data_IF_263701335798
#
_entry.id   IF_263701335798
#
_cell.length_a   1.000
_cell.length_b   1.000
_cell.length_c   1.000
_cell.angle_alpha   90.00
_cell.angle_beta   90.00
_cell.angle_gamma   90.00
#
_symmetry.space_group_name_H-M   'P 1'
#
loop_
_entity.id
_entity.type
_entity.pdbx_description
1 polymer ?
#
# COMPACT_ATOMS: atom_id res chain seq x y z
N UNK A 1 55.84 66.68 -17.73
CA UNK A 1 54.31 66.42 -19.01
C UNK A 1 53.20 65.50 -17.51
N UNK A 2 51.82 65.88 -18.03
CA UNK A 2 51.30 66.40 -17.14
C UNK A 2 50.06 65.53 -16.81
N UNK A 3 49.08 66.05 -15.71
CA UNK A 3 47.38 65.94 -15.53
C UNK A 3 47.26 64.60 -14.99
N UNK A 4 46.76 64.28 -13.56
CA UNK A 4 45.72 64.40 -13.08
C UNK A 4 44.51 63.55 -13.10
N UNK A 5 44.15 63.75 -11.97
CA UNK A 5 43.05 62.49 -11.18
C UNK A 5 41.48 62.29 -12.09
N UNK A 6 41.09 60.95 -12.21
CA UNK A 6 39.31 61.11 -12.54
C UNK A 6 39.08 59.39 -11.88
N UNK A 7 38.37 58.75 -11.26
CA UNK A 7 37.19 59.09 -10.38
C UNK A 7 35.96 59.13 -11.45
N UNK A 8 35.25 58.60 -10.91
CA UNK A 8 34.00 58.27 -11.45
C UNK A 8 33.46 57.42 -13.08
N UNK A 9 32.54 56.77 -13.18
CA UNK A 9 31.14 57.03 -13.07
C UNK A 9 30.46 55.40 -11.88
N UNK A 10 29.94 55.49 -10.66
CA UNK A 10 28.90 55.13 -10.43
C UNK A 10 27.77 55.84 -11.05
N UNK A 11 26.93 55.22 -11.54
CA UNK A 11 25.19 55.86 -11.97
C UNK A 11 24.38 55.32 -10.59
N UNK A 12 24.11 56.01 -9.97
CA UNK A 12 22.45 55.70 -8.68
C UNK A 12 21.93 56.47 -9.09
N UNK A 13 20.45 56.23 -8.57
CA UNK A 13 19.24 56.64 -8.50
C UNK A 13 18.37 56.21 -10.42
N UNK A 14 17.36 56.19 -10.38
CA UNK A 14 15.72 56.54 -9.42
C UNK A 14 15.21 55.15 -8.99
N UNK A 15 15.10 55.75 -7.45
CA UNK A 15 13.94 55.46 -7.21
C UNK A 15 12.42 55.90 -7.76
N UNK A 16 11.43 54.95 -8.32
CA UNK A 16 10.21 55.57 -9.19
C UNK A 16 9.22 54.60 -8.45
N UNK A 17 8.32 55.13 -7.34
CA UNK A 17 6.64 54.80 -7.23
C UNK A 17 6.03 54.17 -7.42
N UNK A 18 5.90 52.88 -6.18
CA UNK A 18 4.46 52.35 -5.93
C UNK A 18 3.35 53.29 -6.63
N UNK A 19 2.65 52.67 -7.85
CA UNK A 19 2.05 53.47 -8.21
C UNK A 19 0.43 51.89 -8.14
N UNK A 20 0.00 51.84 -7.27
CA UNK A 20 -1.71 51.20 -6.99
C UNK A 20 -2.07 51.11 -8.17
N UNK A 21 -1.79 49.87 -8.97
CA UNK A 21 -2.75 49.48 -10.54
C UNK A 21 -3.61 48.41 -10.19
N UNK A 22 -4.77 49.00 -9.66
CA UNK A 22 -5.86 48.14 -9.72
C UNK A 22 -6.05 47.52 -11.35
N UNK A 23 -5.84 46.19 -11.60
CA UNK A 23 -5.84 45.72 -12.87
C UNK A 23 -6.32 44.28 -11.92
N UNK A 24 -6.94 43.48 -12.54
CA UNK A 24 -7.64 42.74 -12.08
C UNK A 24 -7.31 41.40 -12.98
N UNK A 25 -5.94 40.65 -12.17
CA UNK A 25 -5.55 39.70 -12.23
C UNK A 25 -6.44 39.10 -12.74
N UNK A 26 -6.83 37.97 -13.74
CA UNK A 26 -7.34 37.20 -13.94
C UNK A 26 -6.95 35.87 -13.62
N UNK A 27 -7.06 35.27 -12.67
CA UNK A 27 -7.05 33.70 -11.77
C UNK A 27 -6.86 32.83 -13.42
N UNK A 28 -5.86 32.35 -13.93
CA UNK A 28 -5.53 31.56 -14.80
C UNK A 28 -5.52 30.40 -13.48
N UNK A 29 -6.91 29.94 -14.50
CA UNK A 29 -6.90 28.36 -12.98
C UNK A 29 -5.41 27.37 -13.71
N UNK A 30 -4.73 27.48 -12.10
CA UNK A 30 -4.21 26.04 -12.63
C UNK A 30 -4.53 24.54 -12.83
N UNK A 31 -6.07 24.50 -13.26
CA UNK A 31 -6.39 23.46 -13.33
C UNK A 31 -6.15 22.65 -15.44
N UNK A 32 -5.93 23.60 -15.92
CA UNK A 32 -5.55 23.20 -17.28
C UNK A 32 -4.39 23.23 -17.80
N UNK A 33 -3.33 22.45 -17.11
CA UNK A 33 -2.35 22.02 -17.51
C UNK A 33 -1.99 20.66 -17.64
N UNK A 34 -1.40 20.10 -18.91
CA UNK A 34 -1.62 18.79 -19.38
C UNK A 34 -0.91 18.03 -17.86
N UNK A 35 -1.29 16.95 -17.11
CA UNK A 35 -0.55 16.72 -16.25
C UNK A 35 0.40 15.44 -16.97
N UNK A 36 1.88 15.99 -17.36
CA UNK A 36 3.00 15.13 -17.78
C UNK A 36 3.44 14.92 -16.57
N UNK A 37 3.90 13.32 -16.45
CA UNK A 37 4.91 12.82 -15.41
C UNK A 37 6.25 13.55 -15.34
N UNK A 38 6.76 14.80 -15.01
CA UNK A 38 7.88 15.47 -15.05
C UNK A 38 8.62 14.55 -14.44
N UNK A 39 9.48 13.58 -15.08
CA UNK A 39 10.71 13.17 -14.52
C UNK A 39 11.95 13.71 -13.95
N UNK A 40 11.19 13.90 -12.43
CA UNK A 40 12.55 14.62 -11.72
C UNK A 40 13.97 14.09 -12.06
N UNK A 41 14.77 14.47 -11.77
CA UNK A 41 15.83 13.41 -11.55
C UNK A 41 16.00 12.84 -10.42
N UNK A 42 16.12 11.34 -10.17
CA UNK A 42 15.82 10.64 -8.93
C UNK A 42 16.87 9.73 -9.29
N UNK A 43 17.03 8.86 -7.38
CA UNK A 43 18.00 7.90 -7.57
C UNK A 43 17.73 6.40 -8.03
N UNK A 44 18.19 5.56 -8.06
CA UNK A 44 18.38 4.65 -7.85
C UNK A 44 19.26 3.73 -7.37
N UNK A 45 19.35 3.01 -6.16
CA UNK A 45 20.17 2.06 -5.63
C UNK A 45 21.60 3.13 -5.42
N UNK A 46 21.36 4.75 -5.53
CA UNK A 46 22.45 5.82 -5.24
C UNK A 46 22.95 5.79 -6.81
N UNK A 47 22.12 5.45 -8.16
CA UNK A 47 22.44 6.08 -9.23
C UNK A 47 21.89 7.09 -9.66
N UNK A 48 22.29 8.34 -10.56
CA UNK A 48 21.32 9.72 -10.94
C UNK A 48 20.78 8.85 -11.92
N UNK A 49 19.39 9.32 -12.25
CA UNK A 49 18.44 8.90 -13.36
C UNK A 49 18.03 10.42 -13.84
N UNK A 50 18.25 10.83 -15.07
CA UNK A 50 17.34 12.37 -15.68
C UNK A 50 17.09 11.80 -16.96
N UNK A 51 17.10 10.70 -17.36
CA UNK A 51 16.48 10.44 -18.50
C UNK A 51 16.22 8.67 -18.81
N UNK A 52 15.78 8.39 -20.04
CA UNK A 52 15.89 6.81 -20.69
C UNK A 52 17.01 6.61 -20.91
N UNK A 53 17.95 7.64 -21.83
CA UNK A 53 19.28 7.04 -22.15
C UNK A 53 20.19 7.18 -20.46
N UNK A 54 20.35 7.94 -19.81
CA UNK A 54 20.83 7.97 -18.35
C UNK A 54 20.48 6.18 -17.71
N UNK A 55 18.85 5.80 -17.58
CA UNK A 55 19.00 4.65 -17.17
C UNK A 55 19.82 3.45 -18.28
N UNK A 56 19.57 3.60 -19.33
CA UNK A 56 19.81 2.50 -20.37
C UNK A 56 22.00 2.38 -20.19
N UNK A 57 22.30 3.53 -19.78
CA UNK A 57 23.93 3.59 -19.72
C UNK A 57 24.49 2.49 -18.13
N UNK A 58 23.16 2.36 -16.97
CA UNK A 58 23.76 2.00 -15.88
C UNK A 58 23.90 0.25 -16.07
N UNK A 59 24.94 0.04 -15.55
CA UNK A 59 25.45 -1.59 -15.74
C UNK A 59 24.35 -2.70 -15.16
N UNK A 60 24.11 -3.62 -15.02
CA UNK A 60 23.34 -4.87 -14.83
C UNK A 60 23.97 -5.04 -13.54
N UNK A 61 24.49 -5.19 -12.85
CA UNK A 61 24.34 -4.45 -11.47
C UNK A 61 23.70 -4.29 -10.72
N UNK A 62 23.65 -2.90 -10.90
CA UNK A 62 22.48 -2.15 -10.56
C UNK A 62 21.15 -2.63 -10.16
N UNK A 63 21.24 -3.64 -10.86
CA UNK A 63 19.39 -4.39 -11.36
C UNK A 63 20.02 -5.91 -10.26
N UNK A 64 20.56 -6.41 -10.07
CA UNK A 64 21.76 -7.98 -9.45
C UNK A 64 20.07 -8.41 -8.29
N UNK A 65 19.90 -6.88 -7.27
CA UNK A 65 19.12 -6.93 -6.29
C UNK A 65 17.71 -6.13 -6.59
N UNK A 66 17.14 -6.17 -7.20
CA UNK A 66 16.23 -5.76 -7.72
C UNK A 66 14.78 -6.70 -7.90
N UNK A 67 13.48 -6.44 -8.09
CA UNK A 67 12.52 -6.72 -8.32
C UNK A 67 12.91 -7.72 -9.62
N UNK A 68 12.53 -8.73 -9.95
CA UNK A 68 11.95 -8.75 -11.53
C UNK A 68 11.61 -8.46 -12.24
N UNK A 69 12.23 -7.66 -13.53
CA UNK A 69 11.57 -6.50 -14.22
C UNK A 69 11.78 -5.37 -14.16
N UNK A 70 12.48 -4.87 -12.82
CA UNK A 70 12.85 -3.65 -13.03
C UNK A 70 12.94 -2.62 -14.10
N UNK A 71 13.93 -2.85 -14.77
CA UNK A 71 14.14 -2.30 -16.25
C UNK A 71 13.41 -1.82 -16.89
N UNK A 72 12.81 -3.17 -17.08
CA UNK A 72 11.80 -3.00 -18.32
C UNK A 72 10.08 -2.21 -17.93
N UNK A 73 9.98 -2.04 -16.46
CA UNK A 73 8.97 -1.26 -15.87
C UNK A 73 9.15 0.42 -15.91
N UNK A 74 10.61 0.89 -15.72
CA UNK A 74 11.09 2.16 -15.81
C UNK A 74 10.35 2.42 -16.95
N UNK A 75 11.25 1.68 -17.89
CA UNK A 75 11.38 1.97 -19.22
C UNK A 75 10.10 2.18 -20.44
N UNK A 76 9.03 1.27 -19.52
CA UNK A 76 7.40 1.65 -20.04
C UNK A 76 6.60 2.40 -19.76
N UNK A 77 7.09 3.19 -18.21
CA UNK A 77 6.56 4.37 -17.50
C UNK A 77 7.43 5.93 -18.49
N UNK A 78 8.73 5.20 -19.03
CA UNK A 78 9.29 6.20 -19.95
C UNK A 78 8.26 6.80 -21.67
N UNK A 79 8.44 5.78 -21.91
CA UNK A 79 7.11 5.63 -22.58
C UNK A 79 5.62 6.28 -22.61
N UNK A 80 5.24 5.71 -21.70
CA UNK A 80 3.88 6.16 -21.15
C UNK A 80 3.77 8.03 -21.03
N UNK A 81 4.82 8.22 -20.75
CA UNK A 81 5.12 9.77 -19.92
C UNK A 81 5.49 10.71 -21.27
N UNK A 82 6.18 9.81 -22.70
CA UNK A 82 6.33 10.42 -23.77
C UNK A 82 4.75 10.21 -24.44
N UNK A 83 4.49 9.54 -23.96
CA UNK A 83 2.75 9.22 -25.14
C UNK A 83 3.34 7.98 -25.92
N UNK A 84 4.62 7.72 -26.15
CA UNK A 84 4.78 6.02 -26.93
C UNK A 84 3.63 5.14 -26.64
N UNK A 85 3.18 5.23 -25.10
CA UNK A 85 1.91 4.14 -25.09
C UNK A 85 1.16 4.94 -24.17
N UNK A 86 -0.20 4.41 -24.74
CA UNK A 86 -1.45 5.21 -24.21
C UNK A 86 -1.92 4.61 -22.53
N UNK A 87 -1.02 3.43 -22.10
CA UNK A 87 -1.41 2.69 -20.58
C UNK A 87 -0.63 1.94 -20.01
N UNK A 88 -0.02 1.85 -18.69
CA UNK A 88 0.34 0.54 -18.36
C UNK A 88 -1.06 -0.50 -18.29
N UNK A 89 -0.30 -1.84 -17.97
CA UNK A 89 -1.24 -2.79 -17.94
C UNK A 89 -0.33 -3.58 -16.76
N UNK A 90 -1.40 -3.55 -15.25
CA UNK A 90 -1.76 -4.49 -14.65
C UNK A 90 -2.74 -5.63 -14.50
N UNK A 91 -1.55 -7.09 -14.41
CA UNK A 91 -2.67 -8.32 -14.20
C UNK A 91 -3.22 -8.20 -12.59
N UNK A 92 -4.36 -8.05 -12.54
CA UNK A 92 -4.88 -9.02 -10.96
C UNK A 92 -5.37 -10.27 -11.04
N UNK A 93 -5.03 -11.07 -9.86
CA UNK A 93 -5.34 -12.01 -9.50
C UNK A 93 -6.80 -12.82 -9.32
N UNK A 94 -7.48 -11.44 -9.19
CA UNK A 94 -8.74 -11.68 -9.88
C UNK A 94 -9.48 -12.58 -8.43
N UNK A 95 -10.23 -12.40 -7.52
CA UNK A 95 -11.34 -13.11 -6.52
C UNK A 95 -11.79 -14.58 -7.13
N UNK A 96 -12.04 -13.97 -8.78
CA UNK A 96 -13.39 -15.08 -9.32
C UNK A 96 -11.98 -16.33 -9.91
N UNK A 97 -11.02 -15.84 -10.13
CA UNK A 97 -10.15 -17.14 -10.86
C UNK A 97 -9.71 -16.57 -12.41
N UNK A 98 -10.31 -15.68 -12.74
CA UNK A 98 -9.95 -15.80 -14.24
C UNK A 98 -8.89 -13.83 -14.07
N UNK A 99 -7.54 -13.90 -14.56
CA UNK A 99 -7.03 -13.11 -14.25
C UNK A 99 -7.55 -11.52 -14.75
N UNK A 100 -7.40 -10.71 -14.26
CA UNK A 100 -8.19 -9.14 -15.34
C UNK A 100 -7.03 -8.20 -15.87
N UNK A 101 -6.81 -7.74 -16.07
CA UNK A 101 -6.18 -6.59 -16.66
C UNK A 101 -7.02 -5.37 -16.44
N UNK A 102 -6.33 -4.68 -15.71
CA UNK A 102 -6.53 -2.82 -15.43
C UNK A 102 -5.51 -2.15 -15.88
N UNK A 103 -6.12 -1.33 -16.99
CA UNK A 103 -5.43 -0.44 -17.74
C UNK A 103 -5.36 1.03 -16.90
N UNK A 104 -4.06 1.72 -16.93
CA UNK A 104 -3.72 2.83 -16.32
C UNK A 104 -2.86 3.63 -17.09
N UNK A 105 -3.73 5.26 -16.99
CA UNK A 105 -3.46 6.54 -17.96
C UNK A 105 -1.44 7.17 -16.85
N UNK A 106 -0.72 7.79 -17.98
CA UNK A 106 0.05 8.34 -16.76
C UNK A 106 -0.56 8.94 -15.89
N UNK A 107 -1.58 10.14 -16.13
CA UNK A 107 -2.28 11.34 -14.90
C UNK A 107 -2.88 10.06 -13.66
N UNK A 108 -3.74 9.05 -14.45
CA UNK A 108 -3.86 8.27 -12.69
C UNK A 108 -2.55 7.89 -11.88
N UNK A 109 -1.63 7.43 -12.72
CA UNK A 109 -0.48 7.14 -11.90
C UNK A 109 -0.12 8.47 -10.84
N UNK A 110 0.06 9.89 -11.98
CA UNK A 110 0.59 10.84 -10.89
C UNK A 110 -0.04 11.20 -9.89
N UNK A 111 -1.38 11.26 -10.36
CA UNK A 111 -2.85 11.61 -9.16
C UNK A 111 -2.51 10.47 -7.87
N UNK A 112 -2.50 9.39 -8.02
CA UNK A 112 -2.37 8.64 -7.00
C UNK A 112 -0.82 8.76 -6.65
N UNK A 113 0.06 9.00 -6.79
CA UNK A 113 1.55 9.10 -6.24
C UNK A 113 1.39 10.64 -5.35
N UNK A 114 1.23 11.63 -6.53
CA UNK A 114 1.10 12.90 -5.49
C UNK A 114 0.03 13.05 -4.22
N UNK A 115 -0.97 12.23 -4.39
CA UNK A 115 -1.75 11.50 -2.82
C UNK A 115 -1.51 11.34 -1.51
N UNK A 116 -0.69 10.05 -2.19
CA UNK A 116 0.68 9.30 -1.43
C UNK A 116 1.96 10.17 -1.04
N UNK A 117 2.43 10.41 -1.47
CA UNK A 117 3.73 12.24 -1.88
C UNK A 117 3.36 13.09 -0.47
N UNK A 118 1.61 13.16 -1.00
CA UNK A 118 1.86 14.79 0.83
C UNK A 118 1.32 13.48 1.23
N UNK A 119 0.24 12.77 1.67
CA UNK A 119 0.04 11.82 2.52
C UNK A 119 1.25 11.38 3.82
N UNK A 120 2.07 11.09 2.90
CA UNK A 120 3.52 10.41 3.70
C UNK A 120 4.72 11.32 4.04
N UNK A 121 4.44 12.82 3.39
CA UNK A 121 5.29 13.72 3.27
C UNK A 121 6.58 13.40 2.76
N UNK A 122 6.65 12.82 1.57
CA UNK A 122 7.75 12.71 0.65
C UNK A 122 8.22 13.67 0.58
N UNK A 123 9.80 13.68 0.26
CA UNK A 123 10.41 14.88 -0.80
C UNK A 123 11.23 14.08 -1.59
N UNK A 124 12.02 15.25 -2.00
CA UNK A 124 13.21 14.53 -2.80
C UNK A 124 14.94 13.63 -2.57
N UNK A 125 14.69 14.23 -1.22
CA UNK A 125 15.42 13.82 0.28
C UNK A 125 15.19 12.55 0.37
N UNK A 126 14.01 12.25 0.52
CA UNK A 126 13.31 10.63 0.67
C UNK A 126 14.03 9.13 0.24
N UNK A 127 14.24 8.83 1.13
CA UNK A 127 14.75 7.12 0.74
C UNK A 127 13.84 6.03 1.22
N UNK A 128 13.09 5.45 -0.03
CA UNK A 128 11.88 4.44 -0.44
C UNK A 128 12.61 3.02 -0.70
N UNK A 129 12.52 1.83 0.27
CA UNK A 129 12.59 0.72 -0.30
C UNK A 129 11.51 0.34 -0.93
N UNK A 130 11.97 -0.12 -1.95
CA UNK A 130 10.88 -1.28 -3.03
C UNK A 130 11.46 -2.92 -3.03
N UNK A 131 10.63 -3.65 -1.61
CA UNK A 131 11.04 -5.00 -1.36
C UNK A 131 9.30 -5.88 -1.98
N UNK A 132 9.04 -5.15 -2.62
CA UNK A 132 7.82 -6.35 -3.34
C UNK A 132 7.91 -6.24 -4.81
N UNK A 133 7.14 -7.56 -5.45
CA UNK A 133 6.97 -7.24 -6.61
C UNK A 133 6.35 -5.88 -7.63
N UNK A 134 6.56 -6.21 -8.67
CA UNK A 134 6.30 -5.22 -9.39
C UNK A 134 5.38 -5.65 -10.73
N UNK A 135 4.90 -6.61 -10.38
CA UNK A 135 3.58 -7.13 -10.81
C UNK A 135 2.77 -6.65 -10.32
N UNK A 136 2.44 -6.37 -9.17
CA UNK A 136 1.56 -6.13 -8.41
C UNK A 136 1.72 -4.09 -8.07
N UNK A 137 0.27 -3.32 -7.96
CA UNK A 137 0.24 -1.86 -7.71
C UNK A 137 1.54 -1.45 -6.76
N UNK A 138 1.09 -2.30 -5.60
CA UNK A 138 2.38 -2.10 -4.58
C UNK A 138 3.34 -1.54 -4.20
N UNK A 139 4.31 -2.43 -5.69
CA UNK A 139 5.68 -2.26 -5.77
C UNK A 139 5.85 -1.18 -7.54
N UNK A 140 4.77 -1.18 -7.76
CA UNK A 140 4.71 -0.27 -9.15
C UNK A 140 4.87 1.14 -8.52
N UNK A 141 4.14 1.41 -7.59
CA UNK A 141 3.28 2.61 -7.15
C UNK A 141 4.79 3.18 -6.04
N UNK A 142 5.48 2.17 -5.20
CA UNK A 142 6.61 2.58 -4.82
C UNK A 142 7.62 3.45 -5.69
N UNK A 143 7.65 2.77 -7.01
CA UNK A 143 8.52 2.81 -7.81
C UNK A 143 7.87 4.51 -8.71
N UNK A 144 6.84 4.53 -8.81
CA UNK A 144 6.11 5.97 -9.42
C UNK A 144 6.47 7.16 -8.17
N UNK A 145 6.22 6.52 -7.11
CA UNK A 145 6.59 8.28 -6.22
C UNK A 145 7.70 8.38 -5.99
N UNK A 146 8.77 7.45 -6.10
CA UNK A 146 10.14 7.74 -5.62
C UNK A 146 10.52 8.95 -7.16
N UNK A 147 10.10 8.28 -8.33
CA UNK A 147 10.23 8.88 -9.71
C UNK A 147 9.17 10.27 -9.48
N UNK A 148 8.27 10.51 -9.75
CA UNK A 148 7.28 11.52 -9.20
C UNK A 148 7.85 12.39 -8.43
N UNK A 149 8.70 12.50 -7.09
CA UNK A 149 8.80 13.29 -5.70
C UNK A 149 10.46 13.71 -6.66
N UNK A 150 11.25 13.04 -7.12
CA UNK A 150 12.90 12.85 -7.50
C UNK A 150 13.52 12.16 -5.76
N UNK A 151 13.47 10.65 -5.36
CA UNK A 151 13.73 10.53 -4.17
C UNK A 151 14.66 9.52 -4.94
N UNK A 152 15.39 8.72 -3.54
CA UNK A 152 15.75 7.82 -4.21
C UNK A 152 15.35 6.29 -3.93
N UNK A 153 15.32 5.90 -4.53
CA UNK A 153 14.56 4.41 -4.39
C UNK A 153 15.81 3.41 -4.33
N UNK A 154 15.87 2.73 -3.16
CA UNK A 154 16.51 0.93 -2.52
C UNK A 154 15.63 -0.14 -3.20
N UNK A 155 16.29 -1.02 -3.68
CA UNK A 155 15.54 -2.09 -4.54
C UNK A 155 16.40 -3.18 -3.33
N UNK A 156 15.57 -3.77 -3.48
CA UNK A 156 15.58 -5.34 -2.58
C UNK A 156 15.12 -6.53 -3.61
N UNK A 157 15.53 -7.98 -3.99
CA UNK A 157 14.77 -9.07 -4.58
C UNK A 157 13.95 -9.04 -3.31
N UNK A 158 12.46 -9.09 -3.77
CA UNK A 158 11.20 -9.01 -3.20
C UNK A 158 11.41 -10.75 -2.28
N UNK A 159 11.28 -10.97 -0.89
CA UNK A 159 11.11 -12.03 -0.16
C UNK A 159 10.26 -11.92 0.71
N UNK A 160 10.08 -12.85 1.64
CA UNK A 160 9.04 -13.17 2.69
C UNK A 160 9.86 -12.62 4.00
N UNK A 161 11.25 -12.51 4.01
CA UNK A 161 12.17 -11.98 4.85
C UNK A 161 13.37 -11.08 4.54
N UNK A 162 13.15 -10.11 4.78
CA UNK A 162 13.92 -8.87 4.99
C UNK A 162 15.19 -8.96 5.46
N UNK A 163 16.24 -9.14 5.45
CA UNK A 163 17.59 -9.09 6.44
C UNK A 163 18.58 -7.61 6.10
N UNK A 164 19.03 -7.41 7.49
CA UNK A 164 19.70 -6.27 7.45
C UNK A 164 21.00 -5.89 6.57
N UNK A 165 21.54 -7.24 6.03
CA UNK A 165 22.56 -7.52 4.98
C UNK A 165 22.21 -6.31 4.05
N UNK A 166 20.79 -6.77 3.28
CA UNK A 166 20.24 -5.57 1.94
C UNK A 166 19.88 -4.40 2.10
N UNK A 167 20.15 -3.81 2.64
CA UNK A 167 20.40 -2.66 3.02
C UNK A 167 21.30 -1.82 2.81
N UNK A 168 22.45 -2.24 2.50
CA UNK A 168 23.80 -1.68 2.07
C UNK A 168 24.26 -1.00 3.33
N UNK A 169 23.71 -0.97 4.37
CA UNK A 169 24.35 -0.16 5.25
C UNK A 169 23.60 1.55 5.36
N UNK A 170 22.39 1.56 4.31
CA UNK A 170 21.44 2.24 4.07
C UNK A 170 20.68 2.64 5.31
N UNK A 171 20.31 3.65 5.30
CA UNK A 171 18.81 3.83 6.49
C UNK A 171 17.84 4.40 5.45
N UNK A 172 16.49 3.62 5.27
CA UNK A 172 15.17 3.97 4.58
C UNK A 172 14.39 4.58 5.55
N UNK A 173 13.91 5.87 4.62
CA UNK A 173 12.90 6.60 5.47
C UNK A 173 11.49 5.70 5.75
N UNK A 174 11.05 4.86 4.21
CA UNK A 174 9.77 4.65 4.19
C UNK A 174 9.92 3.11 3.40
N UNK A 175 9.25 2.15 3.82
CA UNK A 175 9.40 0.81 3.15
C UNK A 175 8.10 0.48 3.27
N UNK A 176 7.33 0.01 1.75
CA UNK A 176 6.10 -0.61 1.92
C UNK A 176 5.98 -2.30 2.26
N UNK A 177 5.51 -2.92 2.67
CA UNK A 177 5.33 -4.07 3.37
C UNK A 177 4.32 -5.10 3.13
N UNK A 178 3.97 -6.17 3.08
CA UNK A 178 3.01 -7.18 3.82
C UNK A 178 2.99 -6.88 5.07
N UNK A 179 2.09 -7.67 5.63
CA UNK A 179 1.98 -8.13 7.45
C UNK A 179 2.89 -8.94 7.30
N UNK A 180 2.79 -10.64 6.47
CA UNK A 180 4.02 -11.13 6.90
C UNK A 180 5.78 -10.91 6.93
N UNK A 181 5.80 -10.44 5.47
CA UNK A 181 7.14 -9.23 5.26
C UNK A 181 7.51 -8.53 7.00
N UNK A 182 6.39 -7.40 7.43
CA UNK A 182 6.66 -6.94 8.50
C UNK A 182 7.17 -7.89 9.73
N UNK A 183 6.38 -9.27 9.92
CA UNK A 183 6.35 -10.05 10.99
C UNK A 183 7.94 -11.00 11.11
N UNK A 184 8.06 -11.06 9.86
CA UNK A 184 9.44 -11.96 9.67
C UNK A 184 11.15 -11.00 9.55
N UNK A 185 10.66 -9.92 9.15
CA UNK A 185 11.76 -8.98 9.37
C UNK A 185 12.00 -7.55 10.20
N UNK A 186 11.69 -7.95 11.51
CA UNK A 186 12.06 -7.46 12.54
C UNK A 186 13.03 -7.54 13.12
N UNK A 187 14.26 -7.60 12.89
CA UNK A 187 16.02 -7.18 13.09
C UNK A 187 16.11 -6.05 12.03
N UNK A 188 14.95 -6.17 10.88
CA UNK A 188 15.73 -5.06 9.65
C UNK A 188 15.17 -3.64 10.07
N UNK A 189 14.26 -3.41 11.13
CA UNK A 189 13.43 -2.01 11.83
C UNK A 189 14.56 -1.32 12.04
N UNK A 190 15.92 -1.41 12.46
CA UNK A 190 16.70 -0.52 12.82
C UNK A 190 17.49 0.49 11.86
N UNK A 191 17.29 0.15 10.51
CA UNK A 191 17.25 0.17 9.12
C UNK A 191 15.89 0.82 8.48
N UNK A 192 14.69 0.99 9.10
CA UNK A 192 13.53 1.29 8.28
C UNK A 192 12.91 2.51 9.33
N UNK A 193 12.73 3.73 9.11
CA UNK A 193 12.18 4.76 9.94
C UNK A 193 10.71 4.74 9.92
N UNK A 194 9.51 4.58 8.72
CA UNK A 194 8.80 4.04 8.67
C UNK A 194 8.22 3.09 7.84
N UNK A 195 7.37 2.45 8.28
CA UNK A 195 6.54 1.10 7.52
C UNK A 195 5.37 1.45 6.64
N UNK A 196 4.82 1.13 5.66
CA UNK A 196 3.44 1.36 4.82
C UNK A 196 3.02 -0.14 4.93
N UNK A 197 2.07 -0.32 5.41
CA UNK A 197 1.65 -2.10 5.18
C UNK A 197 0.06 -2.02 4.16
N UNK A 198 0.15 -2.97 3.52
CA UNK A 198 -0.96 -3.05 2.58
C UNK A 198 -1.32 -4.87 2.25
N UNK A 199 -1.94 -4.59 2.15
CA UNK A 199 -2.59 -6.00 0.79
C UNK A 199 -3.30 -7.41 2.19
N UNK A 200 -2.93 -6.65 2.93
CA UNK A 200 -3.82 -7.68 4.02
C UNK A 200 -3.66 -6.78 5.41
N UNK A 201 -4.87 -7.11 6.52
CA UNK A 201 -5.15 -6.85 7.57
C UNK A 201 -4.02 -7.10 8.91
N UNK A 202 -3.21 -6.15 9.42
CA UNK A 202 -2.17 -6.49 10.73
C UNK A 202 -3.39 -6.40 12.04
N UNK A 203 -3.16 -7.79 12.67
CA UNK A 203 -4.06 -8.12 13.69
C UNK A 203 -2.95 -7.06 14.53
N UNK A 204 -4.23 -6.56 15.82
CA UNK A 204 -3.83 -5.99 16.90
C UNK A 204 -2.70 -6.27 17.94
N UNK A 205 -2.97 -8.53 17.90
CA UNK A 205 -2.13 -9.24 18.82
C UNK A 205 -0.49 -9.11 17.78
N UNK A 206 -0.82 -9.07 16.64
CA UNK A 206 0.67 -9.26 15.85
C UNK A 206 1.40 -7.57 16.33
N UNK A 207 0.61 -6.36 16.25
CA UNK A 207 1.30 -5.54 16.29
C UNK A 207 2.23 -5.31 17.96
N UNK A 208 1.43 -5.76 19.00
CA UNK A 208 1.47 -6.21 20.18
C UNK A 208 2.88 -6.81 20.53
N UNK A 209 3.10 -7.92 19.35
CA UNK A 209 4.40 -8.47 19.44
C UNK A 209 5.43 -8.07 18.83
N UNK A 210 4.98 -6.87 18.16
CA UNK A 210 6.56 -6.33 17.65
C UNK A 210 7.24 -5.37 18.61
N UNK A 211 8.67 -5.31 18.38
CA UNK A 211 9.20 -4.51 19.20
C UNK A 211 8.81 -3.02 19.21
N UNK A 212 9.36 -2.10 19.50
CA UNK A 212 8.73 -0.53 19.60
C UNK A 212 9.07 0.30 18.79
N UNK A 213 9.81 -0.06 16.90
CA UNK A 213 9.90 -0.07 16.29
C UNK A 213 9.23 -0.63 14.84
N UNK A 214 9.84 -0.12 13.75
CA UNK A 214 10.05 1.42 13.38
C UNK A 214 9.13 2.11 14.20
N UNK A 215 9.71 3.39 13.77
CA UNK A 215 9.37 4.62 14.33
C UNK A 215 7.77 5.09 14.64
N UNK A 216 6.71 4.46 13.05
CA UNK A 216 5.68 4.71 12.35
C UNK A 216 5.79 3.30 11.56
N UNK A 217 4.35 2.95 11.98
CA UNK A 217 3.56 1.85 11.30
C UNK A 217 2.36 2.16 10.59
N UNK A 218 2.37 2.60 9.16
CA UNK A 218 1.19 2.82 8.62
C UNK A 218 0.46 1.66 8.30
N UNK A 219 -1.18 1.46 8.30
CA UNK A 219 -1.88 0.58 7.48
C UNK A 219 -2.69 1.03 6.83
N UNK A 220 -2.58 0.46 5.45
CA UNK A 220 -3.33 1.04 3.89
C UNK A 220 -4.26 0.43 3.35
N UNK A 221 -5.47 1.21 3.28
CA UNK A 221 -6.73 0.53 2.65
C UNK A 221 -6.68 0.92 1.46
N UNK A 222 -6.84 0.24 -0.23
CA UNK A 222 -6.95 0.45 -1.11
C UNK A 222 -7.05 -1.03 -1.99
N UNK A 223 -6.96 -0.80 -3.28
CA UNK A 223 -7.61 -1.83 -4.13
C UNK A 223 -6.46 -1.78 -5.79
N UNK A 224 -5.99 -2.65 -6.63
CA UNK A 224 -5.67 -2.25 -8.26
C UNK A 224 -6.52 -1.42 -8.75
N UNK A 225 -8.39 -1.47 -8.28
CA UNK A 225 -8.54 -0.48 -9.34
C UNK A 225 -8.88 0.89 -8.60
N UNK A 226 -8.26 0.99 -7.65
CA UNK A 226 -8.27 2.66 -6.92
C UNK A 226 -6.69 2.88 -6.91
N UNK A 227 -5.80 1.89 -7.67
CA UNK A 227 -4.37 2.38 -8.04
C UNK A 227 -3.28 2.04 -6.99
N UNK A 228 -3.49 2.70 -5.88
CA UNK A 228 -3.36 2.10 -4.66
C UNK A 228 -4.16 2.52 -3.12
N UNK A 229 -3.76 3.25 -2.45
CA UNK A 229 -3.84 3.12 -0.82
C UNK A 229 -4.88 4.76 -1.30
N UNK A 230 -6.03 4.39 -0.96
CA UNK A 230 -7.52 5.67 -0.76
C UNK A 230 -7.60 6.09 0.55
N UNK A 231 -7.04 5.49 1.79
CA UNK A 231 -6.88 5.66 3.24
C UNK A 231 -5.64 5.26 3.83
N UNK A 232 -5.40 5.69 4.78
CA UNK A 232 -4.39 5.25 5.98
C UNK A 232 -4.85 5.67 7.60
N UNK A 233 -4.37 4.61 8.30
CA UNK A 233 -4.55 4.83 9.66
C UNK A 233 -3.22 4.17 10.48
N UNK A 234 -2.42 5.13 11.65
CA UNK A 234 -1.67 5.08 12.16
C UNK A 234 -1.90 3.73 13.44
N UNK A 235 -0.72 2.50 13.36
CA UNK A 235 -0.77 1.30 14.00
C UNK A 235 -0.25 1.82 15.23
N UNK A 236 1.12 2.03 14.47
CA UNK A 236 2.54 2.36 15.52
C UNK A 236 2.66 3.79 15.83
N UNK A 237 2.86 4.71 16.49
CA UNK A 237 2.74 4.08 17.95
C UNK A 237 1.10 4.46 18.58
N UNK A 238 0.16 4.75 17.86
CA UNK A 238 -1.28 5.66 18.41
C UNK A 238 -2.06 4.55 18.29
N UNK A 239 -2.18 3.43 17.85
CA UNK A 239 -2.74 2.18 17.17
C UNK A 239 -4.40 2.87 16.87
N UNK A 240 -4.70 4.10 15.99
CA UNK A 240 -5.65 4.75 15.52
C UNK A 240 -6.94 3.06 14.62
N UNK A 241 -7.96 3.06 14.92
CA UNK A 241 -8.67 2.03 15.25
C UNK A 241 -9.18 2.42 13.72
N UNK A 242 -9.54 4.05 13.23
CA UNK A 242 -10.34 4.21 12.23
C UNK A 242 -9.36 4.12 10.71
N UNK A 243 -9.88 4.39 9.55
CA UNK A 243 -8.97 4.70 8.24
C UNK A 243 -9.62 6.01 8.01
N UNK A 244 -8.41 6.84 8.01
CA UNK A 244 -9.34 8.31 7.31
C UNK A 244 -8.37 8.39 5.68
N UNK A 245 -9.36 9.19 4.97
CA UNK A 245 -9.22 9.27 3.60
C UNK A 245 -8.45 10.16 3.64
N UNK A 246 -7.64 9.79 1.74
CA UNK A 246 -6.90 10.60 1.68
C UNK A 246 -7.61 11.97 0.79
N UNK A 247 -7.12 13.09 0.57
CA UNK A 247 -7.58 14.29 0.30
C UNK A 247 -7.95 14.18 -1.30
N UNK A 248 -9.11 14.61 -1.67
CA UNK A 248 -10.13 14.41 -2.72
C UNK A 248 -10.80 13.19 -3.00
N UNK A 249 -10.85 12.19 -2.21
CA UNK A 249 -11.76 11.13 -2.17
C UNK A 249 -12.94 11.50 -1.21
N UNK A 250 -13.73 10.55 -1.65
CA UNK A 250 -14.97 10.97 -0.90
C UNK A 250 -15.43 9.16 -0.53
N UNK A 251 -16.24 8.96 0.11
CA UNK A 251 -16.78 7.62 0.54
C UNK A 251 -18.15 7.95 1.30
N UNK A 252 -18.97 6.25 0.82
CA UNK A 252 -20.54 6.39 1.38
C UNK A 252 -20.81 4.95 1.59
N UNK A 253 -21.66 4.63 2.43
CA UNK A 253 -22.07 3.37 2.42
C UNK A 253 -23.39 2.27 1.75
N UNK A 254 -23.21 2.11 0.67
CA UNK A 254 -24.66 1.33 0.27
C UNK A 254 -25.63 0.24 1.03
N UNK A 255 -26.97 0.33 0.95
CA UNK A 255 -27.83 0.02 1.94
C UNK A 255 -27.44 -1.77 2.30
N UNK A 256 -26.40 -2.46 1.71
CA UNK A 256 -26.26 -3.41 1.97
C UNK A 256 -24.77 -3.72 2.86
N UNK A 257 -24.04 -2.24 3.27
CA UNK A 257 -23.05 -2.10 4.16
C UNK A 257 -21.74 -1.97 3.49
N UNK A 258 -22.06 -2.28 1.91
CA UNK A 258 -20.60 -2.09 1.41
C UNK A 258 -20.34 -0.89 1.16
N UNK A 259 -18.64 -0.30 1.03
CA UNK A 259 -18.23 0.26 0.99
C UNK A 259 -18.03 1.11 -0.80
N UNK A 260 -18.76 2.36 -0.61
CA UNK A 260 -18.70 3.01 -2.14
C UNK A 260 -17.02 4.21 -2.17
N UNK A 261 -16.49 4.11 -3.03
CA UNK A 261 -15.32 4.75 -2.86
C UNK A 261 -15.64 5.92 -4.17
N UNK A 262 -15.31 6.90 -4.11
CA UNK A 262 -15.38 7.95 -5.24
C UNK A 262 -14.11 8.42 -5.63
N UNK A 263 -13.45 8.51 -6.55
CA UNK A 263 -11.77 8.48 -6.69
C UNK A 263 -11.93 9.60 -8.37
N UNK A 264 -12.00 10.95 -8.45
CA UNK A 264 -12.52 11.78 -9.21
C UNK A 264 -11.17 12.17 -10.21
N UNK A 265 -10.02 11.29 -9.86
CA UNK A 265 -8.75 11.50 -10.14
C UNK A 265 -8.48 10.62 -11.39
N UNK A 266 -9.46 9.02 -11.13
CA UNK A 266 -9.39 8.17 -11.76
C UNK A 266 -9.96 7.95 -12.79
N UNK A 267 -9.91 7.26 -14.20
CA UNK A 267 -11.38 6.95 -14.69
C UNK A 267 -12.61 6.38 -14.83
N UNK A 268 -12.18 5.45 -13.70
CA UNK A 268 -13.40 4.75 -13.48
C UNK A 268 -13.09 5.87 -11.86
N UNK A 269 -14.41 6.74 -12.22
CA UNK A 269 -14.97 7.44 -10.69
C UNK A 269 -15.53 6.96 -9.64
N UNK A 270 -16.18 5.73 -9.18
CA UNK A 270 -16.68 5.40 -8.30
C UNK A 270 -16.70 3.98 -8.41
N UNK A 271 -16.14 3.18 -7.14
CA UNK A 271 -16.14 1.96 -6.93
C UNK A 271 -17.06 1.11 -5.70
N UNK A 272 -17.90 0.62 -5.75
CA UNK A 272 -18.54 -0.19 -5.30
C UNK A 272 -17.83 -1.36 -4.72
N UNK A 273 -17.36 -1.39 -3.21
CA UNK A 273 -16.46 -2.70 -3.00
C UNK A 273 -17.49 -3.99 -2.44
N UNK A 274 -16.52 -5.10 -2.05
CA UNK A 274 -17.46 -5.73 -1.46
C UNK A 274 -16.84 -6.02 -0.02
N UNK A 275 -16.12 -4.83 0.51
CA UNK A 275 -15.64 -5.00 1.85
C UNK A 275 -17.02 -3.84 2.67
N UNK A 276 -17.47 -4.78 3.57
CA UNK A 276 -18.24 -4.08 4.90
C UNK A 276 -17.80 -3.25 5.31
N UNK A 277 -18.41 -2.01 5.81
CA UNK A 277 -17.66 -1.21 6.25
C UNK A 277 -18.80 -0.27 7.19
N UNK A 278 -18.20 0.45 8.79
CA UNK A 278 -19.13 1.62 9.37
C UNK A 278 -18.24 2.96 9.06
N UNK A 279 -19.60 3.92 8.66
CA UNK A 279 -18.88 5.12 8.62
C UNK A 279 -18.83 5.61 9.89
N UNK A 280 -17.75 6.34 10.06
CA UNK A 280 -17.84 7.12 11.44
C UNK A 280 -17.82 8.74 11.36
N UNK A 281 -17.55 9.07 10.28
CA UNK A 281 -17.69 10.60 9.20
C UNK A 281 -17.43 10.63 8.20
N UNK A 282 -17.35 11.60 7.45
CA UNK A 282 -17.43 11.59 6.12
C UNK A 282 -15.88 11.14 5.38
N UNK A 283 -15.38 11.33 6.44
CA UNK A 283 -13.43 11.10 5.90
C UNK A 283 -13.12 9.96 7.03
N UNK A 284 -13.73 9.30 7.64
CA UNK A 284 -13.14 8.14 8.45
C UNK A 284 -14.30 6.70 8.41
N UNK A 285 -14.06 5.62 8.54
CA UNK A 285 -14.43 4.73 8.57
C UNK A 285 -13.60 3.30 9.20
N UNK A 286 -14.57 2.33 9.83
CA UNK A 286 -13.88 1.06 10.31
C UNK A 286 -14.65 -0.10 9.05
N UNK A 287 -13.10 -0.87 8.84
CA UNK A 287 -13.08 -1.99 8.22
C UNK A 287 -13.84 -3.30 8.73
N UNK A 288 -15.33 -3.86 8.30
CA UNK A 288 -16.01 -4.72 9.70
C UNK A 288 -15.51 -6.32 8.62
N UNK A 289 -15.36 -6.77 7.13
CA UNK A 289 -15.26 -8.01 7.10
C UNK A 289 -15.48 -7.59 5.43
N UNK A 290 -15.35 -9.04 4.82
CA UNK A 290 -15.74 -8.96 3.03
C UNK A 290 -17.69 -9.46 3.16
N UNK A 291 -17.81 -9.02 2.40
CA UNK A 291 -19.35 -9.27 2.25
C UNK A 291 -19.60 -10.65 1.35
N UNK A 292 -18.66 -11.23 0.68
CA UNK A 292 -18.48 -12.30 -0.22
C UNK A 292 -17.73 -13.47 0.30
N UNK A 293 -17.17 -13.68 2.15
CA UNK A 293 -16.71 -14.10 2.76
C UNK A 293 -17.54 -14.17 4.20
N UNK A 294 -18.75 -13.96 4.20
CA UNK A 294 -19.70 -14.43 5.36
C UNK A 294 -19.79 -15.59 5.48
N UNK A 295 -20.35 -16.36 6.36
CA UNK A 295 -20.10 -17.23 6.71
C UNK A 295 -21.92 -17.16 7.42
N UNK A 296 -22.59 -18.01 6.75
CA UNK A 296 -24.39 -18.18 7.01
C UNK A 296 -24.39 -19.36 7.78
N UNK A 297 -24.33 -19.14 9.32
CA UNK A 297 -24.60 -20.37 10.37
C UNK A 297 -25.80 -20.52 10.98
N UNK A 298 -26.68 -21.32 10.52
CA UNK A 298 -28.12 -21.11 11.27
C UNK A 298 -28.83 -20.18 10.74
N UNK A 299 -28.71 -19.68 9.45
CA UNK A 299 -29.63 -18.25 9.83
C UNK A 299 -28.85 -16.73 9.76
N UNK A 300 -27.80 -17.14 10.74
CA UNK A 300 -26.70 -15.92 11.14
C UNK A 300 -25.62 -15.52 10.33
N UNK A 301 -25.27 -14.36 9.87
CA UNK A 301 -24.07 -14.05 9.37
C UNK A 301 -22.92 -13.50 10.48
N UNK A 302 -21.98 -14.28 10.33
CA UNK A 302 -20.53 -14.30 10.70
C UNK A 302 -19.50 -13.77 9.57
N UNK A 303 -19.36 -12.94 10.12
CA UNK A 303 -17.98 -12.47 9.34
C UNK A 303 -16.20 -13.45 9.90
N UNK A 304 -15.79 -14.43 9.25
CA UNK A 304 -14.27 -15.18 9.86
C UNK A 304 -13.47 -14.09 10.20
N UNK A 305 -13.52 -13.39 9.77
CA UNK A 305 -12.59 -12.47 10.67
C UNK A 305 -12.82 -11.89 12.28
N UNK A 306 -13.89 -11.62 12.37
CA UNK A 306 -14.41 -11.74 13.56
C UNK A 306 -13.81 -12.77 14.67
N UNK A 307 -14.15 -14.08 13.76
CA UNK A 307 -13.66 -15.25 14.55
C UNK A 307 -12.12 -15.44 14.86
N UNK A 308 -11.31 -15.14 13.63
CA UNK A 308 -10.14 -14.94 13.26
C UNK A 308 -9.28 -14.18 14.74
N UNK A 309 -9.84 -12.89 14.88
CA UNK A 309 -9.42 -12.03 15.77
C UNK A 309 -9.64 -12.53 17.31
N UNK A 310 -10.67 -12.77 17.34
CA UNK A 310 -10.69 -13.78 18.83
C UNK A 310 -10.05 -15.29 19.21
N UNK A 311 -10.00 -15.86 18.20
CA UNK A 311 -8.49 -16.82 18.42
C UNK A 311 -7.59 -16.12 18.17
N UNK A 312 -6.96 -14.90 17.54
CA UNK A 312 -5.71 -14.21 17.96
C UNK A 312 -5.51 -13.80 19.08
N UNK A 313 -6.42 -12.66 19.39
CA UNK A 313 -6.36 -12.47 20.97
C UNK A 313 -6.10 -13.34 21.85
N UNK A 314 -6.80 -14.57 21.90
CA UNK A 314 -6.68 -15.76 22.77
C UNK A 314 -5.54 -16.94 22.75
N UNK A 315 -4.32 -15.91 21.84
CA UNK A 315 -2.87 -16.54 22.10
C UNK A 315 -2.66 -17.76 20.50
N UNK A 316 -3.56 -18.34 19.79
CA UNK A 316 -3.41 -18.57 18.45
C UNK A 316 -2.26 -17.86 17.71
N UNK A 317 -1.30 -18.07 17.68
CA UNK A 317 -0.27 -17.40 17.26
C UNK A 317 0.35 -18.28 15.88
N UNK A 318 -0.21 -19.11 15.35
CA UNK A 318 0.06 -20.35 14.28
C UNK A 318 -1.04 -19.33 12.80
N UNK A 319 -0.15 -19.75 11.74
CA UNK A 319 -0.86 -19.27 10.55
C UNK A 319 -2.43 -19.97 10.22
N UNK A 320 -3.83 -19.44 9.95
CA UNK A 320 -4.79 -20.24 9.89
C UNK A 320 -5.92 -19.15 9.41
N UNK A 321 -7.27 -19.60 9.06
CA UNK A 321 -8.03 -19.09 8.04
C UNK A 321 -9.48 -19.51 8.86
N UNK A 322 -10.15 -18.70 8.78
CA UNK A 322 -11.78 -19.09 9.07
C UNK A 322 -12.94 -19.33 7.09
N UNK A 323 -13.84 -20.18 7.30
CA UNK A 323 -14.42 -20.30 6.77
C UNK A 323 -15.90 -20.94 7.22
N UNK A 324 -16.67 -21.15 6.08
CA UNK A 324 -17.63 -21.72 5.85
C UNK A 324 -17.52 -23.25 5.44
N UNK A 325 -17.98 -24.42 5.61
CA UNK A 325 -17.69 -25.59 5.30
C UNK A 325 -19.37 -26.08 5.53
N UNK A 326 -19.91 -27.19 4.55
CA UNK A 326 -21.39 -27.21 4.81
C UNK A 326 -21.58 -28.54 6.08
N UNK A 327 -23.02 -28.07 6.61
CA UNK A 327 -23.43 -28.64 7.91
C UNK A 327 -24.86 -28.66 7.55
N UNK A 328 -25.14 -30.26 7.74
CA UNK A 328 -26.83 -30.20 7.80
C UNK A 328 -27.71 -30.11 8.45
N UNK A 329 -27.52 -29.42 9.29
CA UNK A 329 -28.31 -28.51 10.43
C UNK A 329 -28.48 -27.08 9.87
N UNK A 330 -27.78 -26.87 10.09
CA UNK A 330 -27.06 -25.02 9.41
C UNK A 330 -27.04 -24.66 8.68
N UNK A 331 -26.80 -25.81 7.40
CA UNK A 331 -26.31 -24.86 6.04
C UNK A 331 -25.15 -24.89 5.82
N UNK A 332 -24.23 -23.94 7.04
CA UNK A 332 -22.58 -23.86 6.80
C UNK A 332 -22.48 -23.66 8.56
N UNK A 333 -21.44 -24.25 8.79
CA UNK A 333 -20.80 -24.17 10.27
C UNK A 333 -19.14 -23.54 9.78
N UNK A 334 -18.74 -22.91 11.26
CA UNK A 334 -17.84 -22.35 11.14
C UNK A 334 -16.69 -22.82 11.22
N UNK A 335 -15.52 -23.09 10.50
CA UNK A 335 -14.51 -24.26 10.20
C UNK A 335 -13.35 -23.05 10.19
N UNK A 336 -12.30 -23.85 11.21
CA UNK A 336 -10.97 -23.31 11.43
C UNK A 336 -10.10 -23.87 10.51
N UNK A 337 -9.44 -23.76 9.80
CA UNK A 337 -7.87 -24.36 8.97
C UNK A 337 -6.90 -23.80 9.54
N UNK A 338 -6.19 -24.72 10.02
CA UNK A 338 -4.89 -24.44 10.45
C UNK A 338 -3.80 -25.04 9.22
N UNK A 339 -2.51 -24.38 9.58
CA UNK A 339 -0.91 -24.92 8.79
C UNK A 339 -0.38 -25.68 10.10
N UNK A 340 -0.79 -26.87 10.12
CA UNK A 340 -0.53 -27.69 10.76
C UNK A 340 0.46 -29.21 10.22
N UNK A 341 1.38 -29.26 10.54
CA UNK A 341 2.19 -30.41 10.46
C UNK A 341 2.49 -31.90 11.07
N UNK A 342 1.63 -31.54 12.39
CA UNK A 342 1.02 -33.06 13.51
C UNK A 342 -0.14 -32.66 13.86
N UNK A 343 -0.79 -34.24 14.26
CA UNK A 343 -2.03 -34.19 15.13
C UNK A 343 -1.93 -33.47 16.22
N UNK A 344 -0.68 -33.46 16.96
CA UNK A 344 -0.51 -32.61 18.73
C UNK A 344 -1.20 -31.02 18.51
N UNK A 345 -0.41 -30.11 17.25
CA UNK A 345 -0.81 -29.19 16.86
C UNK A 345 -2.62 -28.94 16.74
N UNK A 346 -3.42 -30.19 15.72
CA UNK A 346 -4.72 -29.68 15.80
C UNK A 346 -5.31 -30.04 16.99
N UNK A 347 -4.98 -30.76 17.79
CA UNK A 347 -5.69 -31.11 19.24
C UNK A 347 -5.49 -29.94 20.51
N UNK A 348 -4.24 -28.98 20.03
CA UNK A 348 -4.07 -27.90 20.82
C UNK A 348 -5.28 -26.80 20.51
N UNK A 349 -5.56 -26.73 19.06
CA UNK A 349 -6.19 -25.49 18.82
C UNK A 349 -7.69 -25.88 19.26
N UNK A 350 -8.11 -27.59 18.82
CA UNK A 350 -9.30 -27.87 19.33
C UNK A 350 -9.31 -27.38 20.81
N UNK A 351 -8.92 -27.69 21.71
CA UNK A 351 -8.65 -27.55 23.21
C UNK A 351 -8.65 -25.89 23.36
N UNK A 352 -7.82 -25.46 22.74
CA UNK A 352 -8.43 -23.89 22.90
C UNK A 352 -9.47 -23.40 22.68
N UNK A 353 -10.23 -23.62 21.69
CA UNK A 353 -11.69 -23.68 21.15
C UNK A 353 -12.51 -24.10 21.85
N UNK A 354 -12.34 -25.05 22.66
CA UNK A 354 -13.05 -25.65 23.67
C UNK A 354 -13.25 -24.66 24.85
N UNK A 355 -12.18 -24.46 25.13
CA UNK A 355 -12.05 -23.80 26.34
C UNK A 355 -12.17 -22.12 26.32
N UNK A 356 -12.52 -21.69 24.86
CA UNK A 356 -13.13 -19.95 25.21
C UNK A 356 -14.58 -19.59 24.92
N UNK A 357 -14.64 -18.80 26.13
CA UNK A 357 -15.77 -18.31 25.71
C UNK A 357 -16.00 -17.42 25.13
N UNK A 358 -16.96 -18.51 24.21
CA UNK A 358 -17.29 -17.43 22.57
C UNK A 358 -18.50 -16.59 22.60
N UNK A 359 -18.48 -15.58 22.21
CA UNK A 359 -19.79 -14.51 22.07
C UNK A 359 -20.98 -15.37 20.83
N UNK A 360 -21.47 -15.68 21.51
CA UNK A 360 -23.19 -16.49 20.55
C UNK A 360 -22.35 -17.68 20.05
N UNK A 361 -22.92 -17.41 18.56
CA UNK A 361 -22.89 -18.58 17.10
C UNK A 361 -21.46 -18.31 16.70
N UNK A 362 -20.03 -17.28 17.32
CA UNK A 362 -19.44 -17.33 17.08
C UNK A 362 -18.40 -18.95 16.62
N UNK A 363 -18.42 -19.44 17.61
CA UNK A 363 -17.82 -20.86 18.07
C UNK A 363 -17.75 -21.40 16.97
N UNK A 364 -16.19 -21.94 16.65
CA UNK A 364 -15.99 -23.12 15.49
C UNK A 364 -16.56 -24.19 15.93
N UNK A 365 -17.04 -24.92 15.26
CA UNK A 365 -17.43 -26.38 14.96
C UNK A 365 -16.55 -27.58 14.26
N UNK A 366 -15.59 -27.14 13.78
CA UNK A 366 -14.74 -27.79 13.07
C UNK A 366 -13.43 -27.37 13.04
N UNK A 367 -12.01 -27.99 13.26
CA UNK A 367 -10.64 -27.26 13.00
C UNK A 367 -10.55 -29.01 11.91
N UNK A 368 -9.80 -28.36 11.20
CA UNK A 368 -8.86 -29.27 9.89
C UNK A 368 -7.16 -28.53 10.27
N UNK A 369 -6.25 -29.65 9.51
CA UNK A 369 -5.43 -29.42 8.80
C UNK A 369 -4.95 -28.92 7.42
N UNK A 370 -3.98 -28.21 7.22
CA UNK A 370 -4.00 -28.62 5.55
C UNK A 370 -2.94 -28.10 5.28
N UNK A 371 -2.39 -28.15 4.13
CA UNK A 371 -0.85 -26.75 3.55
C UNK A 371 -1.45 -25.71 2.98
N UNK A 372 -0.81 -24.91 3.64
CA UNK A 372 -0.94 -23.53 3.05
C UNK A 372 -1.02 -23.23 1.56
N UNK A 373 -1.66 -22.84 0.59
CA UNK A 373 -1.30 -22.59 -0.81
C UNK A 373 -1.06 -20.98 -0.78
N UNK A 374 -0.18 -20.33 -1.16
CA UNK A 374 0.17 -18.70 -1.44
C UNK A 374 -0.01 -18.26 -2.80
N UNK A 375 -0.30 -17.18 -2.85
CA UNK A 375 -0.96 -16.33 -4.24
C UNK A 375 0.83 -15.55 -4.20
N UNK A 376 0.99 -15.13 -5.61
CA UNK A 376 2.05 -14.23 -5.87
C UNK A 376 2.27 -13.25 -5.15
N UNK A 377 1.10 -12.83 -4.24
CA UNK A 377 1.49 -11.54 -3.48
C UNK A 377 1.49 -11.94 -1.97
N UNK A 378 1.99 -12.80 -1.55
CA UNK A 378 2.01 -13.68 0.27
C UNK A 378 1.16 -14.45 0.30
N UNK A 379 -0.46 -13.60 0.07
CA UNK A 379 -1.56 -14.24 0.95
C UNK A 379 -2.34 -15.71 0.65
N UNK A 380 -2.02 -16.33 1.45
CA UNK A 380 -3.13 -17.42 1.98
C UNK A 380 -4.18 -17.45 0.78
N UNK A 381 -4.13 -18.22 0.11
CA UNK A 381 -5.03 -19.20 -1.18
C UNK A 381 -6.46 -19.65 -0.56
N UNK A 382 -7.29 -19.44 0.26
CA UNK A 382 -8.50 -20.32 1.39
C UNK A 382 -8.87 -21.18 -0.16
N UNK A 383 -9.53 -21.01 -1.05
CA UNK A 383 -10.14 -21.78 -2.52
C UNK A 383 -9.27 -22.71 -2.64
N UNK A 384 -7.68 -23.10 -2.86
CA UNK A 384 -6.95 -23.88 -3.35
C UNK A 384 -6.26 -24.95 -2.06
N UNK A 385 -6.51 -23.67 -1.54
CA UNK A 385 -5.74 -24.72 0.46
C UNK A 385 -7.08 -25.86 0.91
N UNK A 386 -8.46 -25.12 0.58
CA UNK A 386 -9.81 -26.19 0.69
C UNK A 386 -10.26 -27.09 -0.29
#
# INVERSE_FOLDING_TARGET
MPYYHCLLFIHSYSICSLKSINGRIRNKNYLDQPITMHFKPWKLNGHLIQSSESLAQLEEEVFFHAPEGLKFVINELYKLSDGKIPFLSIRTSGSTGSPKEIHFTIEELVASADSSIKALGLTADSKLLLCLPLSGVAGLMMLVRAIRVGAELITITPSSVIQPSMFHHQKVQWASMTPHQLVNSQESFKHVENILIGGASLSDTTLSSLPKKPERILESYGMTETLSHIALRERYPNNHLFFKILDGIKISRADNGALIIETPHLKTKTHRTNDEVELVDESHFSLIGRLDDVINTGGIKIHPRVVEEILKSNGLVKEFFVCGTPHPELGSQITVVINAVNDSELSSVQKLIETLDWPNYHNPRKVIARDFIYTATGKINKRATL
#
